data_IF_553514754512
#
_entry.id   IF_553514754512
#
_cell.length_a   1.000
_cell.length_b   1.000
_cell.length_c   1.000
_cell.angle_alpha   90.00
_cell.angle_beta   90.00
_cell.angle_gamma   90.00
#
_symmetry.space_group_name_H-M   'P 1'
#
loop_
_entity.id
_entity.type
_entity.pdbx_description
1 polymer ?
#
# COMPACT_ATOMS: atom_id res chain seq x y z
N UNK A 1 -15.17 -12.10 9.11
CA UNK A 1 -15.86 -11.53 7.80
C UNK A 1 -14.83 -11.28 6.89
N UNK A 2 -14.62 -12.30 5.75
CA UNK A 2 -13.87 -11.70 5.39
C UNK A 2 -14.42 -10.86 3.99
N UNK A 3 -13.62 -9.89 4.36
CA UNK A 3 -13.36 -8.63 3.44
C UNK A 3 -13.25 -8.69 1.81
N UNK A 4 -12.50 -9.65 1.92
CA UNK A 4 -11.66 -9.84 0.25
C UNK A 4 -10.51 -8.59 -0.02
N UNK A 5 -10.37 -7.67 1.25
CA UNK A 5 -9.64 -6.57 0.84
C UNK A 5 -8.16 -6.99 1.00
N UNK A 6 -7.14 -6.85 0.02
CA UNK A 6 -5.69 -7.54 0.55
C UNK A 6 -4.31 -6.02 0.52
N UNK A 7 -5.19 -5.08 0.18
CA UNK A 7 -4.41 -3.99 0.50
C UNK A 7 -5.53 -2.89 1.25
N UNK A 8 -4.51 -2.01 2.26
CA UNK A 8 -4.98 -1.06 2.63
C UNK A 8 -4.77 0.68 2.19
N UNK A 9 -5.05 0.82 0.99
CA UNK A 9 -4.53 2.09 0.55
C UNK A 9 -4.00 3.53 1.69
N UNK A 10 -3.44 3.69 1.58
CA UNK A 10 -2.94 5.20 2.21
C UNK A 10 -3.46 5.87 3.48
N UNK A 11 -3.12 5.01 4.27
CA UNK A 11 -4.33 5.19 5.37
C UNK A 11 -4.89 6.07 6.56
N UNK A 12 -3.88 6.95 6.51
CA UNK A 12 -3.74 8.17 7.42
C UNK A 12 -3.96 9.21 6.71
N UNK A 13 -3.95 9.03 5.34
CA UNK A 13 -4.48 10.29 4.19
C UNK A 13 -5.69 11.28 4.55
N UNK A 14 -6.51 10.65 5.14
CA UNK A 14 -7.65 11.06 5.45
C UNK A 14 -7.50 12.68 6.63
N UNK A 15 -6.48 12.14 7.27
CA UNK A 15 -6.08 13.18 8.60
C UNK A 15 -5.60 14.34 8.28
N UNK A 16 -4.64 14.18 7.08
CA UNK A 16 -4.38 15.21 6.33
C UNK A 16 -4.45 16.05 5.47
N UNK A 17 -5.75 15.52 4.57
CA UNK A 17 -7.00 16.07 3.73
C UNK A 17 -7.74 16.66 4.79
N UNK A 18 -8.28 16.50 5.72
CA UNK A 18 -9.33 17.37 6.86
C UNK A 18 -8.15 18.16 7.68
N UNK A 19 -6.68 18.87 7.56
CA UNK A 19 -5.72 18.94 7.88
C UNK A 19 -6.06 19.15 10.00
N UNK A 20 -6.13 17.82 10.10
CA UNK A 20 -5.79 17.26 11.34
C UNK A 20 -4.74 16.48 11.93
N UNK A 21 -4.22 16.33 12.98
CA UNK A 21 -3.17 15.45 13.38
C UNK A 21 -3.49 14.47 13.30
N UNK A 22 -2.68 13.65 12.65
CA UNK A 22 -2.40 11.99 12.71
C UNK A 22 -2.33 10.85 14.28
N UNK A 23 -3.41 10.32 14.45
CA UNK A 23 -3.70 9.89 16.07
C UNK A 23 -2.47 9.11 15.45
N UNK A 24 -1.22 8.80 16.24
CA UNK A 24 -0.20 8.14 16.32
C UNK A 24 -0.32 6.55 16.95
N UNK A 25 -1.50 6.99 18.11
CA UNK A 25 -1.95 5.89 18.82
C UNK A 25 -2.52 4.13 17.77
N UNK A 26 -3.04 5.15 17.04
CA UNK A 26 -3.75 4.25 15.89
C UNK A 26 -2.88 3.45 14.97
N UNK A 27 -1.32 3.53 14.99
CA UNK A 27 -0.63 3.25 14.26
C UNK A 27 -0.21 1.58 14.61
N UNK A 28 -0.18 1.28 15.92
CA UNK A 28 -0.18 -0.28 16.37
C UNK A 28 -1.57 -0.60 16.31
N UNK A 29 -2.42 -0.22 16.90
CA UNK A 29 -3.74 -1.12 16.54
C UNK A 29 -4.12 -1.44 14.92
N UNK A 30 -3.80 -0.37 13.87
CA UNK A 30 -4.08 -0.51 12.83
C UNK A 30 -2.91 -1.83 12.33
N UNK A 31 -1.79 -1.70 12.73
CA UNK A 31 -0.71 -2.48 11.80
C UNK A 31 -1.12 -4.44 12.22
N UNK A 32 -1.41 -4.22 13.69
CA UNK A 32 -1.65 -5.73 14.14
C UNK A 32 -2.90 -5.89 13.14
N UNK A 33 -4.07 -5.50 13.04
CA UNK A 33 -5.55 -5.59 12.81
C UNK A 33 -4.89 -5.73 10.85
N UNK A 34 -3.98 -5.50 10.25
CA UNK A 34 -4.05 -5.35 9.19
C UNK A 34 -3.02 -6.88 8.58
N UNK A 35 -2.07 -6.57 9.97
CA UNK A 35 -1.50 -8.42 9.70
C UNK A 35 -2.26 -9.54 9.95
N UNK A 36 -3.38 -9.30 11.07
CA UNK A 36 -4.55 -10.73 11.49
C UNK A 36 -5.33 -11.00 10.39
N UNK A 37 -5.69 -9.71 9.51
CA UNK A 37 -6.32 -10.09 8.09
C UNK A 37 -5.87 -10.20 7.19
N UNK A 38 -4.36 -10.34 7.10
CA UNK A 38 -3.45 -10.79 5.84
C UNK A 38 -3.45 -9.30 4.67
N UNK A 39 -3.98 -8.31 5.38
CA UNK A 39 -3.98 -7.06 4.55
C UNK A 39 -2.88 -6.21 4.57
N UNK A 40 -2.21 -5.83 3.48
CA UNK A 40 -1.01 -5.05 3.19
C UNK A 40 -1.26 -3.58 3.39
N UNK A 41 -0.31 -2.45 3.88
CA UNK A 41 -0.30 -1.22 4.14
C UNK A 41 0.33 -1.14 2.72
N UNK A 42 -0.18 0.39 1.97
CA UNK A 42 0.32 0.63 0.97
C UNK A 42 0.96 1.83 1.28
N UNK A 43 2.26 1.66 0.86
CA UNK A 43 3.47 2.72 0.60
C UNK A 43 2.79 3.81 -0.34
N UNK A 44 2.81 5.34 -0.42
CA UNK A 44 2.19 5.79 -1.57
C UNK A 44 2.59 7.56 -1.21
N UNK A 45 2.78 7.95 -2.38
CA UNK A 45 3.79 9.46 -2.55
C UNK A 45 2.60 10.82 -3.07
N UNK A 46 1.59 9.89 -4.28
CA UNK A 46 0.65 10.46 -4.75
C UNK A 46 -0.11 11.46 -4.11
N UNK A 47 0.11 12.19 -4.10
CA UNK A 47 -0.75 13.42 -2.51
C UNK A 47 -0.59 13.01 -1.48
N UNK A 48 0.61 12.31 -0.98
CA UNK A 48 0.66 11.76 -0.12
C UNK A 48 2.15 11.79 0.42
N UNK A 49 2.22 12.05 2.15
CA UNK A 49 3.05 11.95 2.72
C UNK A 49 3.28 10.91 3.43
N UNK A 50 3.39 9.66 2.94
CA UNK A 50 3.54 8.56 4.54
C UNK A 50 4.58 8.48 5.88
N UNK A 51 4.16 8.47 6.66
CA UNK A 51 4.54 8.39 7.84
C UNK A 51 5.69 7.43 7.71
N UNK A 52 7.00 7.73 8.45
CA UNK A 52 7.89 6.59 8.45
C UNK A 52 7.68 6.08 9.73
N UNK A 53 7.31 6.62 11.17
CA UNK A 53 6.71 5.70 12.13
C UNK A 53 5.74 5.03 11.65
N UNK A 54 4.68 5.17 11.18
CA UNK A 54 4.11 3.95 10.85
C UNK A 54 4.08 3.00 9.87
N UNK A 55 5.02 2.69 9.46
CA UNK A 55 5.58 1.99 8.31
C UNK A 55 7.08 1.17 9.44
N UNK A 56 7.33 1.66 10.26
CA UNK A 56 8.34 0.78 11.10
C UNK A 56 7.51 0.24 12.19
N UNK A 57 6.75 0.60 12.50
CA UNK A 57 5.90 -0.10 13.17
C UNK A 57 5.01 -1.24 12.32
N UNK A 58 4.53 -1.00 10.89
CA UNK A 58 4.25 -2.20 9.90
C UNK A 58 6.10 -3.15 10.31
N UNK A 59 6.80 -2.53 10.03
CA UNK A 59 7.96 -3.50 9.74
C UNK A 59 7.95 -4.67 10.80
N UNK A 60 7.81 -3.69 12.44
CA UNK A 60 7.99 -4.47 13.39
C UNK A 60 6.73 -5.93 13.86
N UNK A 61 5.76 -4.98 13.74
CA UNK A 61 4.73 -5.78 13.68
C UNK A 61 4.19 -7.31 12.37
N UNK A 62 5.30 -7.42 11.86
CA UNK A 62 5.49 -8.27 10.22
C UNK A 62 4.04 -7.80 9.40
N UNK A 63 3.70 -6.78 9.47
CA UNK A 63 2.75 -6.30 8.61
C UNK A 63 3.04 -6.39 6.89
N UNK A 64 2.65 -6.59 5.88
CA UNK A 64 2.86 -7.09 4.73
C UNK A 64 3.12 -5.44 4.11
N UNK A 65 3.69 -5.14 3.66
CA UNK A 65 4.16 -3.66 2.69
C UNK A 65 4.10 -3.88 1.40
N UNK A 66 3.09 -2.98 0.46
CA UNK A 66 3.35 -2.72 -0.91
C UNK A 66 3.39 -1.55 -1.25
N UNK A 67 4.02 -1.32 -2.51
CA UNK A 67 4.37 -0.15 -3.33
C UNK A 67 3.38 0.47 -4.05
N UNK A 68 2.58 1.38 -3.78
CA UNK A 68 1.39 2.00 -5.14
C UNK A 68 2.41 3.92 -5.72
N UNK A 69 2.10 3.45 -6.98
CA UNK A 69 2.69 4.42 -7.66
C UNK A 69 1.18 5.72 -7.70
N UNK A 70 -0.09 4.90 -7.68
CA UNK A 70 -1.08 5.70 -7.89
C UNK A 70 -1.13 6.98 -9.08
N UNK A 71 -0.43 6.52 -10.00
CA UNK A 71 -0.21 7.06 -11.33
C UNK A 71 -1.36 7.96 -12.02
N UNK A 72 -1.47 8.97 -12.41
CA UNK A 72 -2.45 9.13 -13.39
C UNK A 72 -1.69 9.47 -14.99
N UNK A 73 -0.75 9.73 -14.42
CA UNK A 73 0.49 9.81 -16.40
C UNK A 73 0.90 8.97 -15.90
N UNK A 74 1.84 8.18 -17.14
CA UNK A 74 2.69 7.52 -17.95
C UNK A 74 3.73 7.70 -17.24
N UNK A 75 4.15 8.79 -16.74
CA UNK A 75 5.57 9.18 -16.52
C UNK A 75 5.64 8.61 -14.31
N UNK A 76 4.72 8.38 -14.23
CA UNK A 76 4.49 8.12 -12.64
C UNK A 76 4.81 6.90 -12.51
N UNK A 77 4.54 5.68 -13.07
CA UNK A 77 4.50 4.31 -13.40
C UNK A 77 5.31 3.61 -12.39
N UNK A 78 6.65 4.14 -12.99
CA UNK A 78 7.92 3.67 -12.58
C UNK A 78 8.17 4.56 -10.97
N UNK A 79 7.86 5.69 -10.61
CA UNK A 79 8.11 6.53 -9.50
C UNK A 79 8.27 5.57 -8.08
N UNK A 80 9.12 5.23 -7.74
CA UNK A 80 9.82 4.32 -6.18
C UNK A 80 10.47 4.83 -6.06
N UNK A 81 11.32 5.90 -6.18
CA UNK A 81 12.35 6.25 -5.39
C UNK A 81 11.68 6.90 -4.03
N UNK A 82 10.74 7.39 -3.90
CA UNK A 82 10.45 7.97 -2.61
C UNK A 82 10.10 7.06 -1.75
N UNK A 83 9.61 6.06 -2.27
CA UNK A 83 9.36 4.38 -1.72
C UNK A 83 10.17 3.71 -1.23
N UNK A 84 11.49 3.60 -2.15
CA UNK A 84 12.58 2.72 -1.60
C UNK A 84 13.69 3.67 -0.95
N UNK A 85 13.53 5.21 -1.25
CA UNK A 85 14.64 6.06 0.51
C UNK A 85 13.54 6.13 2.02
N UNK A 86 12.37 5.76 1.97
CA UNK A 86 11.38 5.98 3.08
C UNK A 86 12.08 4.54 3.62
N UNK A 87 11.95 3.44 2.72
CA UNK A 87 11.88 1.86 3.14
C UNK A 87 13.50 2.00 3.77
N UNK A 88 14.12 2.15 3.06
CA UNK A 88 15.82 2.04 2.97
C UNK A 88 16.24 3.53 4.47
N UNK A 89 15.12 4.48 4.90
CA UNK A 89 15.24 5.12 6.08
C UNK A 89 14.77 4.82 7.48
N UNK A 90 13.96 3.29 7.23
CA UNK A 90 13.81 2.78 8.56
C UNK A 90 14.57 1.83 8.40
N UNK A 91 15.41 1.36 7.87
CA UNK A 91 16.37 0.09 7.90
C UNK A 91 16.19 -1.06 7.46
N UNK A 92 14.88 -0.61 6.45
CA UNK A 92 14.78 -2.06 5.82
C UNK A 92 16.06 -2.78 4.41
N UNK A 93 16.29 -3.64 4.52
CA UNK A 93 17.46 -3.85 3.21
C UNK A 93 16.94 -4.14 2.02
N UNK A 94 17.24 -4.01 1.06
CA UNK A 94 16.78 -4.43 -0.49
C UNK A 94 16.58 -6.07 -0.55
N UNK A 95 17.10 -6.64 0.36
CA UNK A 95 16.66 -8.34 0.11
C UNK A 95 15.86 -8.64 1.14
N UNK A 96 14.81 -7.87 2.08
CA UNK A 96 13.58 -8.14 2.42
C UNK A 96 12.58 -7.08 1.31
N UNK A 97 12.89 -6.78 0.47
CA UNK A 97 11.75 -6.33 -1.18
C UNK A 97 11.49 -7.33 -1.51
N UNK A 98 11.78 -9.04 -1.40
CA UNK A 98 11.45 -10.12 -1.49
C UNK A 98 10.36 -10.81 -0.92
N UNK A 99 8.98 -10.77 -0.93
CA UNK A 99 8.46 -12.19 -0.62
C UNK A 99 6.60 -11.63 -0.83
N UNK A 100 5.72 -12.08 -1.62
CA UNK A 100 4.49 -11.88 -1.46
C UNK A 100 4.06 -12.70 -0.58
N UNK A 101 3.94 -12.15 0.34
CA UNK A 101 3.21 -12.84 1.54
C UNK A 101 1.51 -12.94 1.59
N UNK A 102 1.24 -11.86 0.57
CA UNK A 102 -0.23 -12.29 0.03
C UNK A 102 0.08 -13.10 -0.93
N UNK A 103 -0.59 -14.34 -0.79
CA UNK A 103 -0.88 -15.76 -1.70
C UNK A 103 -1.98 -14.79 -2.29
N UNK A 104 -1.94 -14.47 -4.12
CA UNK A 104 -2.93 -14.23 -4.66
C UNK A 104 -3.68 -15.24 -4.53
N UNK A 105 -4.66 -16.21 -3.79
CA UNK A 105 -5.46 -16.79 -4.03
C UNK A 105 -6.86 -16.42 -4.65
N UNK A 106 -7.00 -15.62 -5.72
CA UNK A 106 -7.41 -15.17 -6.72
C UNK A 106 -7.27 -16.01 -7.71
N UNK A 107 -8.35 -16.79 -8.65
CA UNK A 107 -8.38 -16.75 -9.82
C UNK A 107 -8.62 -15.76 -10.79
N UNK A 108 -7.65 -15.77 -11.59
CA UNK A 108 -7.43 -14.48 -12.94
C UNK A 108 -8.67 -15.33 -13.49
N UNK A 109 -9.62 -15.51 -13.41
CA UNK A 109 -10.65 -15.58 -14.07
C UNK A 109 -10.27 -14.39 -15.63
N UNK A 110 -9.43 -15.10 -16.56
CA UNK A 110 -9.55 -13.88 -17.42
C UNK A 110 -10.53 -13.85 -18.30
N UNK A 111 -11.17 -12.88 -18.61
CA UNK A 111 -12.01 -12.35 -18.89
C UNK A 111 -11.05 -12.10 -20.45
N UNK A 112 -11.35 -12.77 -21.59
CA UNK A 112 -10.32 -12.05 -22.94
C UNK A 112 -10.34 -10.72 -23.02
N UNK A 113 -9.69 -10.35 -23.30
CA UNK A 113 -8.95 -9.05 -23.76
C UNK A 113 -9.75 -9.02 -25.09
N UNK A 114 -10.83 -7.83 -25.46
CA UNK A 114 -11.33 -8.12 -26.67
C UNK A 114 -11.33 -6.58 -26.77
N UNK A 115 -10.24 -6.48 -27.82
CA UNK A 115 -10.14 -5.12 -28.85
C UNK A 115 -11.34 -4.44 -29.40
N UNK A 116 -12.33 -4.99 -29.64
CA UNK A 116 -13.12 -4.29 -30.36
C UNK A 116 -14.54 -3.93 -29.15
N UNK A 117 -14.46 -3.99 -27.54
CA UNK A 117 -14.83 -3.02 -27.23
C UNK A 117 -14.25 -2.16 -26.10
N UNK A 118 -13.86 -1.15 -27.19
CA UNK A 118 -13.45 0.39 -26.95
C UNK A 118 -14.97 1.30 -25.95
N UNK A 119 -14.74 0.80 -24.50
CA UNK A 119 -16.00 1.46 -23.97
C UNK A 119 -15.10 2.68 -23.07
N UNK A 120 -15.13 3.71 -23.11
CA UNK A 120 -14.71 5.24 -22.24
C UNK A 120 -15.51 5.00 -21.23
N UNK A 121 -14.90 5.27 -19.96
CA UNK A 121 -16.05 6.26 -19.01
C UNK A 121 -14.15 6.23 -18.01
N UNK A 122 -14.03 7.49 -17.64
CA UNK A 122 -13.88 8.20 -16.35
C UNK A 122 -13.48 7.56 -15.64
#
# INVERSE_FOLDING_TARGET
>A
MDSGIQVLAHPFRVFRKAKREVPRDLFQPLARLLKENGVAAEINFHTNQPDPDFFRICMEEMTPIVLGSDAHNLYEIGEFMPHLSLLAGIGMSSRQLHRPSVEFSGECRESPWDPRNGCSLI
#
